data_IF_202547288702
#
_entry.id   IF_202547288702
#
_cell.length_a   1.000
_cell.length_b   1.000
_cell.length_c   1.000
_cell.angle_alpha   90.00
_cell.angle_beta   90.00
_cell.angle_gamma   90.00
#
_symmetry.space_group_name_H-M   'P 1'
#
loop_
_entity.id
_entity.type
_entity.pdbx_description
1 polymer ?
#
# COMPACT_ATOMS: atom_id res chain seq x y z
N UNK A 1 27.49 -32.07 0.20
CA UNK A 1 27.95 -30.93 -0.61
C UNK A 1 26.80 -29.37 -0.09
N UNK A 2 27.69 -28.81 -0.02
CA UNK A 2 27.33 -27.30 0.35
C UNK A 2 26.34 -26.35 -0.90
N UNK A 3 25.23 -26.58 -0.57
CA UNK A 3 24.47 -25.68 -1.91
C UNK A 3 24.88 -24.28 -2.03
N UNK A 4 25.50 -23.66 -2.30
CA UNK A 4 25.44 -21.66 -2.42
C UNK A 4 24.37 -21.82 -2.84
N UNK A 5 24.38 -20.41 -1.47
CA UNK A 5 22.59 -20.17 -1.89
C UNK A 5 22.27 -19.30 -2.57
N UNK A 6 21.03 -19.48 -3.02
CA UNK A 6 20.52 -18.86 -4.89
C UNK A 6 20.63 -17.44 -4.56
N UNK A 7 20.91 -17.46 -5.79
CA UNK A 7 21.37 -15.99 -5.61
C UNK A 7 19.92 -14.80 -5.77
N UNK A 8 19.71 -13.71 -5.33
CA UNK A 8 19.06 -12.97 -4.99
C UNK A 8 18.80 -11.98 -6.68
N UNK A 9 17.55 -11.97 -7.25
CA UNK A 9 17.55 -11.03 -8.30
C UNK A 9 17.22 -9.69 -8.25
N UNK A 10 17.68 -9.35 -9.48
CA UNK A 10 17.04 -7.68 -9.26
C UNK A 10 15.62 -6.98 -9.28
N UNK A 11 15.47 -6.02 -8.87
CA UNK A 11 14.01 -5.75 -8.43
C UNK A 11 13.18 -6.04 -9.43
N UNK A 12 13.18 -5.72 -10.68
CA UNK A 12 13.15 -5.89 -12.26
C UNK A 12 12.45 -7.00 -12.38
N UNK A 13 12.93 -8.45 -12.31
CA UNK A 13 12.62 -9.35 -12.30
C UNK A 13 11.59 -10.08 -11.05
N UNK A 14 11.24 -9.17 -10.13
CA UNK A 14 10.55 -10.02 -8.82
C UNK A 14 9.19 -10.57 -9.32
N UNK A 15 8.64 -9.72 -10.63
CA UNK A 15 7.07 -10.33 -11.33
C UNK A 15 7.43 -11.19 -11.85
N UNK A 16 8.62 -12.15 -12.17
CA UNK A 16 8.55 -13.80 -12.48
C UNK A 16 8.42 -14.54 -10.88
N UNK A 17 8.89 -14.06 -9.85
CA UNK A 17 8.71 -15.03 -8.96
C UNK A 17 7.00 -15.34 -8.52
N UNK A 18 6.71 -16.35 -8.13
CA UNK A 18 5.69 -16.84 -7.43
C UNK A 18 4.90 -16.23 -6.46
N UNK A 19 6.04 -15.84 -5.91
CA UNK A 19 5.56 -14.57 -4.13
C UNK A 19 5.08 -13.16 -4.59
N UNK A 20 4.89 -12.69 -5.78
CA UNK A 20 5.57 -11.05 -5.66
C UNK A 20 4.17 -10.57 -6.04
N UNK A 21 3.20 -11.07 -6.80
CA UNK A 21 1.84 -10.98 -6.56
C UNK A 21 0.89 -12.14 -5.56
N UNK A 22 1.56 -12.80 -5.16
CA UNK A 22 0.80 -13.72 -4.31
C UNK A 22 0.68 -12.83 -2.63
N UNK A 23 -0.52 -13.88 -2.01
CA UNK A 23 -0.42 -13.61 -0.84
C UNK A 23 0.03 -14.72 -0.26
N UNK A 24 1.53 -14.51 0.25
CA UNK A 24 2.30 -15.67 0.69
C UNK A 24 1.84 -16.46 1.92
N UNK A 25 1.34 -17.95 1.80
CA UNK A 25 0.97 -18.43 3.27
C UNK A 25 2.34 -19.14 3.82
N UNK A 26 2.02 -17.84 5.02
CA UNK A 26 3.17 -17.97 6.47
C UNK A 26 2.87 -18.56 7.24
N UNK A 27 3.66 -19.31 8.03
CA UNK A 27 3.52 -19.11 9.67
C UNK A 27 4.02 -17.81 10.17
N UNK A 28 3.72 -17.85 11.69
CA UNK A 28 4.25 -16.63 12.24
C UNK A 28 6.05 -16.69 12.59
N UNK A 29 6.17 -17.90 12.83
CA UNK A 29 7.68 -18.09 12.92
C UNK A 29 8.37 -17.80 11.84
N UNK A 30 7.74 -18.15 10.44
CA UNK A 30 8.42 -18.14 9.35
C UNK A 30 8.44 -16.48 8.56
N UNK A 31 7.55 -15.81 9.48
CA UNK A 31 6.79 -14.52 9.17
C UNK A 31 8.32 -13.55 10.22
N UNK A 32 8.48 -13.90 11.25
CA UNK A 32 10.17 -13.56 11.81
C UNK A 32 10.90 -14.17 11.20
N UNK A 33 10.96 -15.40 10.52
CA UNK A 33 12.01 -15.78 10.15
C UNK A 33 12.51 -14.90 8.63
N UNK A 34 11.52 -14.15 8.51
CA UNK A 34 12.27 -13.88 6.90
C UNK A 34 13.33 -12.90 7.28
N UNK A 35 14.28 -12.60 5.74
CA UNK A 35 15.39 -11.73 5.76
C UNK A 35 15.41 -11.13 5.11
N UNK A 36 15.68 -9.18 5.88
CA UNK A 36 16.24 -8.35 4.66
C UNK A 36 17.26 -8.40 4.42
N UNK A 37 17.63 -8.29 2.47
CA UNK A 37 18.79 -9.00 1.76
C UNK A 37 19.43 -6.82 1.40
N UNK A 38 20.72 -6.47 1.22
CA UNK A 38 21.13 -5.62 0.96
C UNK A 38 20.73 -4.98 0.05
N UNK A 39 20.24 -3.67 -0.04
CA UNK A 39 20.00 -2.78 -1.08
C UNK A 39 18.36 -2.86 -1.34
N UNK A 40 17.44 -3.89 -0.92
CA UNK A 40 15.94 -3.53 -0.47
C UNK A 40 15.78 -3.07 0.77
N UNK A 41 16.20 -3.15 1.92
CA UNK A 41 16.06 -2.55 3.28
C UNK A 41 15.35 -1.33 3.20
N UNK A 42 13.91 -1.41 3.63
CA UNK A 42 13.44 -0.19 3.39
C UNK A 42 12.53 -0.15 2.85
N UNK A 43 12.57 -1.11 1.69
CA UNK A 43 11.45 -0.62 0.94
C UNK A 43 10.28 -2.02 0.66
N UNK A 44 9.92 -2.54 2.51
CA UNK A 44 8.95 -3.71 2.90
C UNK A 44 9.30 -4.82 1.92
N UNK A 45 10.12 -5.13 1.30
CA UNK A 45 10.20 -6.57 0.69
C UNK A 45 11.61 -7.41 1.36
N UNK A 46 11.02 -8.37 1.83
CA UNK A 46 11.84 -9.30 2.92
C UNK A 46 11.72 -10.92 1.98
N UNK A 47 12.55 -11.90 2.13
CA UNK A 47 13.05 -13.04 1.90
C UNK A 47 13.13 -14.07 2.55
N UNK A 48 12.09 -15.00 2.13
CA UNK A 48 12.32 -16.51 2.37
C UNK A 48 13.25 -17.24 0.94
N UNK A 49 14.15 -17.78 1.42
CA UNK A 49 15.77 -18.24 0.81
C UNK A 49 15.28 -17.16 -0.52
N UNK A 50 15.58 -17.03 -1.52
CA UNK A 50 15.70 -15.99 -2.17
C UNK A 50 14.61 -15.71 -3.17
N UNK A 51 12.99 -15.78 -2.56
CA UNK A 51 11.70 -15.45 -3.05
C UNK A 51 12.17 -14.15 -2.59
N UNK A 52 10.85 -13.18 -2.85
CA UNK A 52 10.76 -11.49 -2.40
C UNK A 52 9.34 -12.11 -1.68
N UNK A 53 9.01 -11.24 -0.59
CA UNK A 53 8.07 -11.41 -0.06
C UNK A 53 7.30 -10.20 0.09
N UNK A 54 6.06 -9.81 0.05
CA UNK A 54 5.59 -8.28 0.69
C UNK A 54 4.13 -8.76 1.27
N UNK A 55 3.34 -9.57 1.10
CA UNK A 55 2.44 -9.77 1.44
C UNK A 55 2.39 -11.41 1.52
N UNK A 56 1.71 -11.21 3.29
CA UNK A 56 1.33 -12.90 3.76
C UNK A 56 0.16 -13.30 3.96
N UNK A 57 -0.12 -14.11 4.24
CA UNK A 57 -1.48 -14.85 4.50
C UNK A 57 -1.21 -15.90 5.90
N UNK A 58 -1.88 -16.00 6.74
CA UNK A 58 -2.12 -16.18 7.94
C UNK A 58 -2.76 -16.50 8.23
N UNK A 59 -3.12 -17.85 9.21
CA UNK A 59 -4.00 -18.73 10.08
C UNK A 59 -3.87 -18.92 11.54
N UNK A 60 -4.91 -18.42 12.30
CA UNK A 60 -4.13 -18.42 13.62
C UNK A 60 -5.62 -18.36 14.31
N UNK A 61 -5.33 -18.87 15.60
CA UNK A 61 -6.34 -18.17 16.50
C UNK A 61 -5.98 -16.75 17.43
N UNK A 62 -6.98 -16.53 17.60
CA UNK A 62 -7.00 -14.98 18.11
C UNK A 62 -6.81 -15.27 19.64
N UNK A 63 -5.61 -14.52 20.32
CA UNK A 63 -5.00 -14.99 21.59
C UNK A 63 -5.64 -14.00 22.44
N UNK A 64 -5.23 -12.37 21.87
CA UNK A 64 -5.25 -10.82 22.82
C UNK A 64 -5.88 -10.47 21.33
N UNK A 65 -6.58 -8.92 21.79
CA UNK A 65 -7.06 -8.33 21.70
C UNK A 65 -6.70 -6.46 22.72
N UNK A 66 -6.12 -6.12 22.12
CA UNK A 66 -5.85 -5.24 22.33
C UNK A 66 -6.00 -3.45 21.75
N UNK A 67 -6.42 -2.56 22.81
CA UNK A 67 -6.25 -1.08 22.45
C UNK A 67 -5.22 -0.37 22.56
N UNK A 68 -5.10 0.25 21.57
CA UNK A 68 -3.49 1.31 21.93
C UNK A 68 -3.80 2.42 21.29
N UNK A 69 -3.91 3.89 22.19
CA UNK A 69 -4.09 4.89 21.79
C UNK A 69 -5.12 5.52 21.31
N UNK A 70 -6.18 4.85 21.29
CA UNK A 70 -7.46 4.88 20.18
C UNK A 70 -7.73 5.20 18.67
N UNK A 71 -5.97 4.38 18.36
CA UNK A 71 -5.41 4.61 17.17
C UNK A 71 -5.30 3.16 16.31
N UNK A 72 -4.91 2.01 17.09
CA UNK A 72 -4.59 0.76 17.00
C UNK A 72 -5.41 -0.46 17.88
N UNK A 73 -6.11 -1.40 16.93
CA UNK A 73 -6.31 -2.41 17.73
C UNK A 73 -5.29 -3.59 17.23
N UNK A 74 -4.59 -3.87 18.03
CA UNK A 74 -3.92 -5.34 18.01
C UNK A 74 -4.68 -6.69 18.13
N UNK A 75 -4.26 -7.15 17.40
CA UNK A 75 -4.93 -8.84 17.46
C UNK A 75 -3.37 -9.64 17.76
N UNK A 76 -3.28 -10.35 18.97
CA UNK A 76 -1.82 -11.20 18.64
C UNK A 76 -2.76 -12.80 18.28
N UNK A 77 -2.05 -13.36 17.47
CA UNK A 77 -2.31 -14.55 16.58
C UNK A 77 -1.57 -16.25 16.64
N UNK A 78 -1.65 -17.03 17.11
CA UNK A 78 -0.90 -18.06 17.19
C UNK A 78 -1.79 -18.91 16.52
N UNK A 79 -0.87 -19.69 15.11
CA UNK A 79 -0.83 -21.01 14.46
C UNK A 79 -0.25 -21.80 15.11
N UNK A 80 0.02 -22.11 16.10
CA UNK A 80 1.02 -23.06 16.77
C UNK A 80 2.48 -23.53 16.33
N UNK A 81 3.01 -22.56 15.65
CA UNK A 81 4.26 -22.64 15.05
C UNK A 81 5.17 -22.57 16.29
N UNK A 82 5.01 -22.10 17.36
CA UNK A 82 5.63 -21.15 18.52
C UNK A 82 6.34 -19.97 18.40
N UNK A 83 4.96 -19.90 17.50
CA UNK A 83 5.23 -18.03 18.18
C UNK A 83 4.13 -17.23 17.73
N UNK A 84 4.06 -16.12 18.47
CA UNK A 84 2.84 -15.07 18.31
C UNK A 84 3.20 -14.13 17.19
N UNK A 85 2.24 -13.87 16.36
CA UNK A 85 2.44 -12.35 15.51
C UNK A 85 1.47 -11.26 15.74
N UNK A 86 1.44 -10.01 16.25
CA UNK A 86 0.67 -9.01 16.18
C UNK A 86 0.09 -8.56 14.61
N UNK A 87 -0.90 -8.51 14.80
CA UNK A 87 -1.83 -8.05 13.73
C UNK A 87 -2.56 -7.00 14.04
N UNK A 88 -1.99 -5.56 13.20
CA UNK A 88 -2.74 -4.29 13.42
C UNK A 88 -3.63 -3.92 12.64
N UNK A 89 -4.41 -3.63 13.26
CA UNK A 89 -5.88 -3.01 12.62
C UNK A 89 -5.30 -1.26 12.95
N UNK A 90 -5.52 -0.51 11.79
CA UNK A 90 -5.50 0.85 12.22
C UNK A 90 -7.40 1.58 12.00
N UNK A 91 -7.42 2.41 12.89
CA UNK A 91 -8.98 2.94 12.99
C UNK A 91 -8.53 3.94 12.40
N UNK A 92 -9.79 4.63 11.35
CA UNK A 92 -9.84 6.21 10.86
C UNK A 92 -10.19 7.05 11.51
N UNK A 93 -9.72 8.19 11.68
CA UNK A 93 -10.32 9.38 12.55
C UNK A 93 -11.42 9.34 12.10
N UNK A 94 -12.46 10.23 13.16
CA UNK A 94 -13.97 10.80 13.80
C UNK A 94 -14.27 11.51 12.08
N UNK A 95 -13.21 12.50 11.77
CA UNK A 95 -13.55 12.71 10.26
C UNK A 95 -13.53 12.14 9.30
N UNK A 96 -13.01 11.27 9.47
CA UNK A 96 -12.66 10.42 7.82
C UNK A 96 -13.98 9.42 7.90
N UNK A 97 -14.53 9.24 8.90
CA UNK A 97 -15.87 8.50 9.31
C UNK A 97 -17.22 8.93 9.21
N UNK A 98 -17.53 9.92 8.91
CA UNK A 98 -18.70 10.78 8.83
C UNK A 98 -18.64 10.94 7.75
N UNK A 99 -18.31 10.84 6.55
CA UNK A 99 -18.99 11.18 5.08
C UNK A 99 -20.03 10.33 4.56
N UNK A 100 -21.16 10.92 4.16
CA UNK A 100 -22.81 10.36 4.17
C UNK A 100 -22.67 9.18 3.07
N UNK A 101 -21.56 9.35 2.30
CA UNK A 101 -22.54 8.41 0.79
C UNK A 101 -22.01 7.02 0.65
N UNK A 102 -21.59 6.10 1.85
CA UNK A 102 -21.22 4.80 1.48
C UNK A 102 -22.03 4.20 2.45
N UNK A 103 -23.20 3.45 2.19
CA UNK A 103 -23.89 2.85 3.09
C UNK A 103 -23.03 1.35 3.70
N UNK A 104 -22.10 1.66 3.58
CA UNK A 104 -21.38 0.86 4.54
C UNK A 104 -20.05 1.06 4.35
N UNK A 105 -19.06 2.18 5.42
CA UNK A 105 -18.23 2.52 6.22
C UNK A 105 -18.00 2.10 7.08
N UNK A 106 -17.11 1.20 7.08
CA UNK A 106 -16.39 0.79 7.90
C UNK A 106 -15.55 1.63 9.09
N UNK A 107 -15.20 1.63 10.01
CA UNK A 107 -14.74 2.37 10.71
C UNK A 107 -13.03 2.60 11.07
N UNK A 108 -12.51 0.95 10.55
CA UNK A 108 -10.75 1.35 9.89
C UNK A 108 -10.97 1.06 8.97
N UNK A 109 -9.41 0.91 8.54
CA UNK A 109 -8.80 0.83 7.10
C UNK A 109 -9.33 -0.17 6.16
N UNK A 110 -10.39 -1.55 6.87
CA UNK A 110 -10.91 -2.56 6.26
C UNK A 110 -11.86 -2.93 6.61
N UNK A 111 -12.31 -3.02 5.35
CA UNK A 111 -13.77 -2.89 5.05
C UNK A 111 -15.21 -3.47 5.60
N UNK A 112 -14.61 -4.87 6.15
CA UNK A 112 -15.47 -5.84 6.81
C UNK A 112 -14.87 -5.45 8.75
N UNK A 113 -13.94 -4.93 9.03
CA UNK A 113 -13.71 -4.78 10.46
C UNK A 113 -14.52 -3.53 11.02
N UNK A 114 -15.00 -3.37 12.05
CA UNK A 114 -15.52 -2.17 13.20
C UNK A 114 -15.02 -2.60 14.28
N UNK A 115 -14.40 -1.00 15.22
CA UNK A 115 -13.87 -1.13 16.33
C UNK A 115 -14.74 -0.33 17.32
N UNK A 116 -15.88 -0.94 17.81
CA UNK A 116 -16.73 -0.37 18.98
C UNK A 116 -16.27 -0.16 20.19
N UNK A 117 -15.71 1.28 20.39
CA UNK A 117 -15.24 1.40 21.91
C UNK A 117 -16.34 2.58 22.56
N UNK A 118 -16.86 1.86 23.90
CA UNK A 118 -17.70 2.71 24.36
C UNK A 118 -17.85 2.17 25.86
N UNK A 119 -17.97 3.63 27.32
CA UNK A 119 -18.05 2.40 28.44
C UNK A 119 -18.28 1.35 28.70
N UNK A 120 -17.14 0.89 29.29
CA UNK A 120 -17.39 -1.03 29.82
C UNK A 120 -17.56 -1.63 28.34
N UNK A 121 -17.16 -1.13 27.18
CA UNK A 121 -17.69 -2.23 25.78
C UNK A 121 -16.05 -1.81 24.96
N UNK A 122 -15.51 -3.07 24.47
CA UNK A 122 -14.90 -2.76 23.48
C UNK A 122 -14.68 -3.74 22.42
N UNK A 123 -15.64 -3.82 21.47
CA UNK A 123 -15.84 -5.03 20.22
C UNK A 123 -14.94 -4.65 19.22
N UNK A 124 -14.29 -6.09 18.41
CA UNK A 124 -13.61 -5.70 17.49
C UNK A 124 -15.14 -6.46 16.69
N UNK A 125 -15.57 -6.27 15.44
CA UNK A 125 -16.82 -7.34 14.67
C UNK A 125 -16.30 -7.29 13.54
N UNK A 126 -15.90 -8.66 13.19
CA UNK A 126 -16.18 -8.77 11.66
C UNK A 126 -17.34 -8.99 10.98
N UNK A 127 -17.26 -8.55 9.77
CA UNK A 127 -18.35 -8.86 9.30
C UNK A 127 -20.11 -8.40 10.28
N UNK A 128 -19.89 -7.54 10.88
CA UNK A 128 -20.65 -7.38 12.15
C UNK A 128 -20.82 -8.16 12.98
N UNK A 129 -20.18 -9.38 13.41
CA UNK A 129 -20.05 -10.19 14.31
C UNK A 129 -18.97 -10.28 15.43
N UNK A 130 -19.27 -10.22 17.02
CA UNK A 130 -18.02 -9.92 17.52
C UNK A 130 -16.83 -11.12 17.52
N UNK A 131 -15.63 -10.48 16.97
CA UNK A 131 -14.71 -11.54 17.15
C UNK A 131 -14.13 -11.67 18.44
N UNK A 132 -14.61 -12.80 19.14
CA UNK A 132 -13.96 -13.36 20.42
C UNK A 132 -12.28 -13.80 20.80
N UNK A 133 -11.88 -13.64 21.72
CA UNK A 133 -10.33 -14.51 21.88
C UNK A 133 -10.91 -16.07 21.87
N UNK A 134 -9.83 -17.10 21.29
CA UNK A 134 -10.10 -18.32 20.95
C UNK A 134 -11.05 -18.42 19.59
N UNK A 135 -11.10 -17.10 18.76
CA UNK A 135 -11.62 -17.27 16.97
C UNK A 135 -10.64 -17.39 16.36
N UNK A 136 -10.43 -18.99 15.38
CA UNK A 136 -9.96 -18.74 14.38
C UNK A 136 -9.99 -17.86 13.42
N UNK A 137 -9.43 -17.28 12.53
CA UNK A 137 -9.32 -16.05 11.78
C UNK A 137 -8.13 -16.33 10.50
N UNK A 138 -8.76 -16.20 9.87
CA UNK A 138 -7.60 -16.27 8.37
C UNK A 138 -7.54 -14.87 8.16
N UNK A 139 -5.71 -14.47 7.94
CA UNK A 139 -5.88 -12.82 8.10
C UNK A 139 -5.09 -12.92 6.68
N UNK A 140 -5.00 -11.77 5.80
CA UNK A 140 -4.20 -10.99 4.77
C UNK A 140 -3.54 -9.48 5.23
N UNK A 141 -2.20 -9.87 5.15
CA UNK A 141 -1.72 -8.49 5.90
C UNK A 141 -0.47 -8.54 4.75
N UNK A 142 0.15 -6.67 4.55
CA UNK A 142 1.32 -6.05 4.66
C UNK A 142 2.23 -6.61 5.99
N UNK A 143 3.64 -6.49 5.46
CA UNK A 143 4.68 -6.82 6.70
C UNK A 143 4.75 -5.08 7.17
N UNK A 144 5.29 -5.37 8.34
CA UNK A 144 5.70 -3.64 8.95
C UNK A 144 6.58 -4.19 10.26
N UNK A 145 7.10 -2.94 10.64
CA UNK A 145 7.95 -3.09 11.77
C UNK A 145 8.38 -2.37 12.96
N UNK A 146 8.14 -2.91 14.23
CA UNK A 146 7.94 -1.59 15.27
C UNK A 146 9.01 -2.30 15.92
N UNK A 147 9.94 -1.46 16.30
CA UNK A 147 10.97 -1.39 17.60
C UNK A 147 11.61 -2.94 17.20
N UNK A 148 12.10 -3.28 16.01
CA UNK A 148 12.85 -4.24 15.15
C UNK A 148 12.07 -5.70 15.86
N UNK A 149 11.05 -5.24 15.88
CA UNK A 149 9.90 -6.46 15.65
C UNK A 149 8.77 -6.87 15.38
N UNK A 150 8.52 -7.50 13.79
CA UNK A 150 8.06 -7.66 13.01
C UNK A 150 6.44 -7.85 13.91
N UNK A 151 5.40 -7.24 13.15
CA UNK A 151 4.02 -7.09 13.00
C UNK A 151 3.80 -7.05 11.59
N UNK A 152 2.53 -7.43 11.84
CA UNK A 152 1.58 -7.16 10.31
C UNK A 152 0.46 -6.12 10.11
N UNK A 153 -0.02 -5.30 9.23
CA UNK A 153 -1.10 -4.67 8.90
C UNK A 153 -2.07 -5.14 8.15
N UNK A 154 -2.85 -5.58 8.65
CA UNK A 154 -4.65 -6.14 8.30
C UNK A 154 -4.78 -5.23 7.20
N UNK A 155 -4.96 -6.56 6.11
CA UNK A 155 -5.86 -5.71 4.51
C UNK A 155 -7.58 -6.53 4.81
N UNK A 156 -7.32 -7.59 4.85
CA UNK A 156 -8.51 -8.36 5.08
C UNK A 156 -8.30 -9.76 6.27
N UNK A 157 -10.02 -10.17 6.52
CA UNK A 157 -9.75 -10.58 7.96
C UNK A 157 -10.97 -11.58 7.50
N UNK A 158 -10.98 -13.25 7.38
CA UNK A 158 -12.37 -13.93 7.71
C UNK A 158 -12.19 -14.71 8.81
N UNK A 159 -13.32 -15.03 10.04
CA UNK A 159 -13.29 -15.86 10.50
C UNK A 159 -13.84 -16.91 10.05
N UNK A 160 -12.61 -18.16 10.21
CA UNK A 160 -12.96 -19.48 9.96
C UNK A 160 -14.09 -19.92 11.45
N UNK A 161 -15.07 -21.03 10.65
CA UNK A 161 -16.19 -21.38 11.73
C UNK A 161 -15.80 -22.54 11.92
N UNK A 162 -15.28 -23.71 11.25
CA UNK A 162 -15.19 -25.34 11.71
C UNK A 162 -13.63 -25.39 11.31
N UNK A 163 -12.99 -26.55 12.77
CA UNK A 163 -11.80 -27.02 12.19
C UNK A 163 -11.40 -27.66 11.03
N UNK A 164 -12.58 -28.39 10.44
CA UNK A 164 -12.34 -28.65 8.96
C UNK A 164 -11.80 -27.24 7.71
N UNK A 165 -12.08 -26.11 8.45
CA UNK A 165 -11.67 -24.80 7.48
C UNK A 165 -10.27 -24.48 8.13
N UNK A 166 -10.16 -25.06 8.95
CA UNK A 166 -9.06 -24.19 9.96
C UNK A 166 -7.62 -25.33 8.91
N UNK A 167 -8.34 -26.99 9.27
CA UNK A 167 -7.13 -27.79 8.70
C UNK A 167 -6.93 -27.88 6.60
N UNK A 168 -8.29 -27.26 6.68
CA UNK A 168 -7.60 -26.53 5.19
C UNK A 168 -6.68 -25.46 4.82
N UNK A 169 -6.68 -24.89 5.50
CA UNK A 169 -5.66 -23.78 5.70
C UNK A 169 -4.45 -24.05 5.76
N UNK A 170 -4.56 -24.84 6.46
CA UNK A 170 -2.81 -25.16 7.10
C UNK A 170 -2.25 -26.18 6.08
N UNK A 171 -3.26 -27.46 5.42
CA UNK A 171 -2.80 -28.29 4.31
C UNK A 171 -2.41 -27.45 3.19
N UNK A 172 -3.26 -26.25 2.66
CA UNK A 172 -3.13 -25.28 1.97
C UNK A 172 -1.35 -24.53 2.17
N UNK A 173 -0.97 -24.07 3.41
CA UNK A 173 -0.07 -23.41 3.57
C UNK A 173 1.53 -24.34 3.38
N UNK A 174 1.36 -25.87 3.74
CA UNK A 174 1.67 -26.97 4.07
C UNK A 174 2.66 -26.78 2.29
N UNK A 175 1.47 -27.44 2.04
CA UNK A 175 1.73 -27.52 0.18
C UNK A 175 2.36 -26.35 -0.29
N UNK A 176 1.99 -25.10 0.21
CA UNK A 176 2.72 -23.74 -0.50
C UNK A 176 4.31 -24.01 -0.32
N UNK A 177 4.27 -24.38 1.13
CA UNK A 177 5.80 -24.06 1.70
C UNK A 177 6.68 -24.81 0.79
N UNK A 178 6.20 -26.42 1.09
CA UNK A 178 6.61 -27.04 -0.24
C UNK A 178 7.23 -27.16 -1.38
N UNK A 179 5.95 -26.73 -1.76
CA UNK A 179 6.05 -26.85 -3.16
C UNK A 179 6.72 -25.43 -3.85
N UNK A 180 6.73 -24.26 -3.03
CA UNK A 180 7.41 -22.90 -3.82
C UNK A 180 8.86 -22.55 -2.99
N UNK A 181 8.00 -22.20 -1.66
CA UNK A 181 9.05 -21.72 -0.60
C UNK A 181 10.19 -22.41 -0.59
N UNK A 182 10.31 -23.47 0.06
CA UNK A 182 11.45 -24.66 0.08
C UNK A 182 12.47 -24.93 -1.15
N UNK A 183 11.63 -24.08 -2.61
CA UNK A 183 12.09 -24.64 -3.27
C UNK A 183 13.02 -22.92 -3.90
N UNK A 184 14.29 -23.15 -4.36
CA UNK A 184 14.99 -21.69 -4.67
C UNK A 184 14.36 -20.84 -5.93
N UNK A 185 14.04 -19.97 -6.16
CA UNK A 185 14.09 -19.28 -7.04
C UNK A 185 14.59 -19.20 -8.36
N UNK A 186 14.14 -19.66 -9.73
CA UNK A 186 15.61 -19.64 -10.69
C UNK A 186 14.99 -19.09 -11.73
N UNK A 187 15.63 -17.94 -12.42
CA UNK A 187 14.97 -17.92 -13.73
C UNK A 187 16.38 -17.97 -14.50
N UNK A 188 15.69 -18.09 -15.64
CA UNK A 188 16.97 -18.28 -16.81
C UNK A 188 18.12 -17.03 -17.41
N UNK A 189 18.93 -17.03 -17.69
CA UNK A 189 19.84 -16.00 -18.01
C UNK A 189 18.97 -15.37 -19.20
N UNK A 190 18.84 -15.79 -19.88
CA UNK A 190 18.21 -15.14 -21.48
C UNK A 190 16.63 -14.59 -20.92
N UNK A 191 15.65 -15.01 -19.82
CA UNK A 191 14.41 -14.48 -19.28
C UNK A 191 15.14 -13.47 -18.49
N UNK A 192 16.02 -13.09 -17.82
CA UNK A 192 16.90 -12.34 -16.94
C UNK A 192 17.33 -10.98 -17.77
N UNK A 193 17.85 -11.26 -19.21
CA UNK A 193 18.23 -10.25 -20.13
C UNK A 193 17.33 -9.92 -21.11
N UNK A 194 16.12 -10.70 -20.94
CA UNK A 194 14.84 -9.85 -21.60
C UNK A 194 14.15 -9.25 -20.76
N UNK A 195 14.46 -9.44 -19.44
CA UNK A 195 13.54 -8.45 -18.35
C UNK A 195 14.27 -6.83 -18.49
N UNK A 196 15.47 -7.42 -18.44
CA UNK A 196 16.61 -5.63 -18.31
C UNK A 196 16.41 -4.93 -19.53
N UNK A 197 15.98 -5.50 -20.71
CA UNK A 197 15.97 -4.86 -22.28
C UNK A 197 14.34 -4.37 -21.69
N UNK A 198 13.47 -4.96 -21.49
CA UNK A 198 11.96 -4.46 -21.16
C UNK A 198 11.95 -3.39 -20.29
N UNK A 199 12.68 -3.46 -19.21
CA UNK A 199 12.75 -2.60 -17.86
C UNK A 199 13.53 -1.18 -18.74
N UNK A 200 14.64 -1.55 -19.47
CA UNK A 200 15.50 -0.12 -20.28
C UNK A 200 14.49 0.73 -20.75
N UNK A 201 13.80 -0.03 -21.77
CA UNK A 201 12.96 0.48 -22.90
C UNK A 201 11.87 1.23 -22.03
N UNK A 202 11.02 0.55 -21.33
CA UNK A 202 10.24 1.24 -20.23
C UNK A 202 10.64 2.53 -19.39
N UNK A 203 11.64 2.64 -19.08
CA UNK A 203 12.66 3.29 -18.69
C UNK A 203 12.34 4.87 -19.76
N UNK A 204 13.12 4.71 -20.44
CA UNK A 204 13.19 5.45 -21.76
C UNK A 204 12.18 5.97 -22.82
N UNK A 205 10.98 4.97 -22.71
CA UNK A 205 9.79 5.79 -22.56
C UNK A 205 9.02 6.70 -21.71
N UNK A 206 9.64 6.56 -20.38
CA UNK A 206 8.78 7.03 -19.40
C UNK A 206 9.79 8.26 -19.30
N UNK A 207 10.84 8.45 -19.66
CA UNK A 207 11.73 9.83 -19.75
C UNK A 207 10.90 10.58 -21.28
N UNK A 208 10.94 9.75 -21.96
CA UNK A 208 10.38 10.52 -23.48
C UNK A 208 9.10 11.12 -22.87
N UNK A 209 8.10 10.66 -22.08
CA UNK A 209 7.10 11.04 -21.96
C UNK A 209 6.83 12.42 -21.11
N UNK A 210 7.54 12.13 -20.27
CA UNK A 210 8.08 13.06 -19.10
C UNK A 210 8.35 14.62 -19.83
N UNK A 211 9.24 14.28 -20.52
CA UNK A 211 9.83 15.44 -21.67
C UNK A 211 8.81 15.90 -22.68
N UNK A 212 8.27 15.13 -23.04
CA UNK A 212 6.92 16.16 -23.86
C UNK A 212 6.36 16.15 -23.26
N UNK A 213 5.79 16.35 -21.78
CA UNK A 213 4.67 16.75 -21.15
C UNK A 213 5.76 17.98 -20.32
N UNK A 214 6.87 17.93 -19.94
CA UNK A 214 7.70 19.50 -19.84
C UNK A 214 7.30 20.43 -20.41
N UNK A 215 7.52 19.87 -22.40
CA UNK A 215 7.87 20.82 -23.02
C UNK A 215 5.94 21.12 -23.49
N UNK A 216 5.06 20.25 -23.47
CA UNK A 216 4.02 21.25 -23.61
C UNK A 216 3.57 21.98 -22.71
N UNK A 217 3.94 21.67 -21.08
CA UNK A 217 3.63 22.52 -19.85
C UNK A 217 4.54 23.94 -20.01
N UNK A 218 5.89 24.13 -20.54
CA UNK A 218 6.05 25.32 -21.19
C UNK A 218 5.61 25.97 -22.26
N UNK A 219 5.36 25.28 -22.94
CA UNK A 219 4.44 26.00 -24.19
C UNK A 219 3.11 26.65 -23.85
N UNK A 220 2.20 26.11 -22.73
CA UNK A 220 1.14 26.19 -22.41
C UNK A 220 1.34 27.77 -21.49
N UNK A 221 2.55 27.38 -20.61
CA UNK A 221 2.71 28.72 -19.65
C UNK A 221 3.12 30.34 -20.55
N UNK A 222 4.22 29.93 -21.67
CA UNK A 222 4.41 30.72 -22.80
C UNK A 222 2.85 31.70 -23.25
N UNK A 223 2.42 30.83 -23.81
CA UNK A 223 1.06 31.22 -24.06
C UNK A 223 0.42 32.21 -23.57
N UNK A 224 -0.13 31.52 -22.09
CA UNK A 224 -0.80 32.49 -21.23
C UNK A 224 -0.02 33.64 -21.04
N UNK A 225 1.38 33.53 -20.81
CA UNK A 225 2.16 34.88 -20.25
C UNK A 225 1.86 35.62 -21.55
N UNK A 226 2.09 35.11 -22.80
CA UNK A 226 1.40 35.89 -23.92
C UNK A 226 0.21 36.79 -23.95
N UNK A 227 -0.69 36.00 -23.74
CA UNK A 227 -1.72 35.95 -24.47
C UNK A 227 -2.40 37.29 -22.31
N UNK A 228 -1.69 37.32 -21.37
CA UNK A 228 -1.84 38.04 -20.55
C UNK A 228 -0.95 39.19 -20.25
N UNK A 229 -0.38 39.05 -20.91
CA UNK A 229 0.34 40.84 -21.27
C UNK A 229 0.11 41.57 -23.02
N UNK A 230 -0.81 40.85 -23.67
CA UNK A 230 -1.41 41.11 -24.73
C UNK A 230 -3.11 42.04 -24.44
N UNK A 231 -3.29 41.10 -23.22
CA UNK A 231 -4.89 41.72 -22.04
C UNK A 231 -4.24 42.61 -21.61
N UNK A 232 -3.44 42.84 -21.10
CA UNK A 232 -2.67 44.13 -20.06
C UNK A 232 -2.60 45.48 -21.45
N UNK A 233 -1.70 44.87 -22.36
CA UNK A 233 -1.76 46.37 -22.93
C UNK A 233 -3.39 46.97 -23.79
N UNK A 234 -4.13 45.67 -24.40
CA UNK A 234 -5.50 46.05 -24.39
C UNK A 234 -5.72 46.95 -23.34
N UNK A 235 -5.94 46.62 -22.19
CA UNK A 235 -6.64 47.59 -21.42
C UNK A 235 -5.74 48.60 -20.95
N UNK A 236 -4.66 49.18 -21.00
CA UNK A 236 -4.00 49.83 -21.36
C UNK A 236 -4.13 51.23 -21.95
N UNK A 237 -3.93 50.96 -23.85
CA UNK A 237 -4.93 51.69 -24.32
C UNK A 237 -6.36 51.76 -24.69
N UNK A 238 -7.22 51.42 -23.85
CA UNK A 238 -8.73 51.60 -23.59
C UNK A 238 -8.59 52.48 -22.21
N UNK A 239 -7.73 52.55 -21.41
CA UNK A 239 -7.41 53.12 -20.21
C UNK A 239 -7.35 54.93 -20.92
N UNK A 240 -6.06 54.41 -21.80
CA UNK A 240 -5.23 55.90 -22.40
C UNK A 240 -6.41 56.61 -22.64
N UNK A 241 -7.17 55.85 -24.05
CA UNK A 241 -8.16 56.50 -24.52
C UNK A 241 -9.15 57.13 -23.61
N UNK A 242 -9.58 56.80 -22.31
CA UNK A 242 -10.77 57.23 -21.63
C UNK A 242 -10.01 58.19 -21.06
N UNK A 243 -8.87 58.27 -20.99
CA UNK A 243 -7.88 59.47 -20.25
C UNK A 243 -8.00 60.96 -21.40
N UNK A 244 -7.37 60.53 -22.26
CA UNK A 244 -7.69 61.59 -23.46
C UNK A 244 -9.37 62.20 -23.78
N UNK A 245 -10.02 61.03 -23.33
CA UNK A 245 -11.98 61.59 -23.51
C UNK A 245 -12.24 62.40 -22.28
N UNK A 246 -11.96 62.35 -21.11
CA UNK A 246 -11.49 62.54 -19.65
C UNK A 246 -11.06 63.88 -20.56
N UNK A 247 -9.48 64.28 -20.44
CA UNK A 247 -9.57 65.78 -20.65
C UNK A 247 -9.95 66.25 -21.69
N UNK A 248 -10.15 65.81 -23.00
CA UNK A 248 -10.60 66.59 -23.62
C UNK A 248 -12.53 67.46 -23.10
N UNK A 249 -13.06 66.62 -22.11
CA UNK A 249 -14.17 66.90 -21.87
C UNK A 249 -13.63 68.20 -20.44
N UNK A 250 -12.78 67.85 -20.12
CA UNK A 250 -12.06 69.11 -18.97
C UNK A 250 -12.05 69.89 -19.66
N UNK A 251 -10.92 70.27 -20.79
CA UNK A 251 -10.65 71.05 -21.31
C UNK A 251 -11.75 72.42 -21.83
N UNK A 252 -13.38 71.83 -21.52
CA UNK A 252 -14.23 72.66 -22.06
C UNK A 252 -14.66 73.32 -20.29
N UNK A 253 -14.02 72.55 -18.99
CA UNK A 253 -14.59 73.21 -18.10
C UNK A 253 -14.13 74.16 -17.26
N UNK A 254 -13.37 74.95 -17.71
CA UNK A 254 -13.25 76.51 -17.60
C UNK A 254 -13.33 77.68 -18.39
N UNK A 255 -14.75 78.13 -18.07
CA UNK A 255 -15.35 79.92 -18.47
C UNK A 255 -15.92 79.85 -17.25
#
# INVERSE_FOLDING_TARGET
MSKEPAPIYPAYAFKESPTWFTWVKLLAVDVHGLREEAGFQGQNVYFYQNHPIRFVCLTGLVVSIDDKLNRYTLLELDDGSGSLIVVKITRLDSASAASPSSSFSSNTNVANVDVVVAPGRYDVLVNRVPLSIGAAVKVKCTISEFRNVRQLELKRIWTLRSTAEEAAEWEECARFKREVLCRPWVVSKEKLRALLSAETEKRMRLEDRERREDRRQKRATARKMESAEKRREHEQRKEERRKREEDRMNKGAIV
#
